data_IF_400210580637
#
_entry.id   IF_400210580637
#
_cell.length_a   1.000
_cell.length_b   1.000
_cell.length_c   1.000
_cell.angle_alpha   90.00
_cell.angle_beta   90.00
_cell.angle_gamma   90.00
#
_symmetry.space_group_name_H-M   'P 1'
#
loop_
_entity.id
_entity.type
_entity.pdbx_description
1 polymer ?
#
# COMPACT_ATOMS: atom_id res chain seq x y z
N UNK A 1 13.08 17.65 -0.75
CA UNK A 1 11.69 17.04 -0.10
C UNK A 1 12.76 15.91 -0.38
N UNK A 2 12.53 15.15 0.29
CA UNK A 2 13.06 13.16 0.92
C UNK A 2 11.75 12.70 1.30
N UNK A 3 11.60 11.76 0.66
CA UNK A 3 10.20 10.73 0.81
C UNK A 3 10.85 9.92 1.61
N UNK A 4 10.83 9.27 3.09
CA UNK A 4 10.60 8.54 4.15
C UNK A 4 9.93 7.04 4.27
N UNK A 5 8.69 7.58 4.46
CA UNK A 5 7.67 6.80 5.41
C UNK A 5 6.50 5.91 3.80
N UNK A 6 7.05 4.77 3.11
CA UNK A 6 5.83 3.94 1.85
C UNK A 6 4.92 3.27 2.52
N UNK A 7 3.95 2.92 2.46
CA UNK A 7 2.35 3.20 2.97
C UNK A 7 2.17 1.91 1.97
N UNK A 8 2.17 0.53 2.47
CA UNK A 8 1.67 -0.04 1.36
C UNK A 8 0.56 -1.06 1.54
N UNK A 9 -0.62 -0.80 0.56
CA UNK A 9 -1.68 -2.00 0.89
C UNK A 9 -0.85 -3.79 0.46
N UNK A 10 -1.61 -4.59 1.24
CA UNK A 10 -1.05 -5.95 0.79
C UNK A 10 -1.70 -6.63 -0.36
N UNK A 11 -2.84 -6.68 -0.68
CA UNK A 11 -3.55 -7.67 -1.01
C UNK A 11 -3.39 -6.64 -2.93
N UNK A 12 -2.88 -7.17 -3.66
CA UNK A 12 -3.06 -6.65 -4.56
C UNK A 12 -2.18 -5.90 -5.36
N UNK A 13 -1.03 -5.27 -4.22
CA UNK A 13 0.06 -4.64 -4.06
C UNK A 13 1.49 -5.48 -3.86
N UNK A 14 1.72 -5.82 -2.63
CA UNK A 14 2.82 -6.60 -2.35
C UNK A 14 2.44 -8.60 -2.84
N UNK A 15 1.24 -8.75 -2.56
CA UNK A 15 1.18 -10.18 -2.78
C UNK A 15 -0.10 -10.07 -3.89
N UNK A 16 -0.50 -11.36 -4.94
CA UNK A 16 -1.55 -11.51 -5.52
C UNK A 16 -2.69 -11.39 -4.96
N UNK A 17 -3.76 -10.65 -5.13
CA UNK A 17 -5.00 -10.60 -4.50
C UNK A 17 -6.02 -12.28 -4.86
N UNK A 18 -5.72 -12.66 -3.78
CA UNK A 18 -6.21 -13.78 -3.90
C UNK A 18 -7.74 -14.00 -3.50
N UNK A 19 -8.48 -12.84 -2.66
CA UNK A 19 -9.82 -12.96 -2.35
C UNK A 19 -9.98 -13.59 -1.29
N UNK A 20 -9.67 -13.04 0.41
CA UNK A 20 -9.52 -13.64 1.51
C UNK A 20 -8.74 -14.83 1.77
N UNK A 21 -7.58 -14.66 1.88
CA UNK A 21 -6.56 -15.25 1.82
C UNK A 21 -6.55 -15.65 3.08
N UNK A 22 -6.59 -17.31 3.90
CA UNK A 22 -6.39 -17.64 5.01
C UNK A 22 -5.66 -18.73 5.05
N UNK A 23 -4.82 -19.51 3.67
CA UNK A 23 -4.15 -20.12 3.40
C UNK A 23 -2.85 -19.69 3.33
N UNK A 24 -1.69 -19.72 4.14
CA UNK A 24 -0.01 -19.45 3.81
C UNK A 24 0.38 -19.81 3.01
N UNK A 25 -0.02 -21.12 2.64
CA UNK A 25 0.98 -21.80 1.42
C UNK A 25 0.20 -21.00 -0.07
N UNK A 26 -1.07 -20.43 -0.39
CA UNK A 26 -1.41 -19.86 -1.43
C UNK A 26 -0.86 -17.96 -1.57
N UNK A 27 -0.13 -17.21 -0.24
CA UNK A 27 1.07 -16.08 -0.42
C UNK A 27 1.40 -16.20 -1.77
N UNK A 28 1.21 -15.45 -2.60
CA UNK A 28 2.17 -15.31 -3.75
C UNK A 28 2.78 -13.85 -3.85
N UNK A 29 4.05 -13.32 -3.48
CA UNK A 29 4.43 -12.45 -4.15
C UNK A 29 4.25 -11.81 -4.87
N UNK A 30 4.54 -10.77 -5.63
CA UNK A 30 4.74 -10.03 -6.83
C UNK A 30 6.08 -9.96 -7.03
N UNK A 31 6.81 -10.02 -8.11
CA UNK A 31 7.98 -10.30 -8.11
C UNK A 31 8.74 -8.77 -8.17
N UNK A 32 8.14 -7.80 -9.32
CA UNK A 32 8.55 -6.57 -9.06
C UNK A 32 7.87 -5.75 -7.73
N UNK A 33 6.86 -5.95 -6.78
CA UNK A 33 7.51 -5.54 -5.26
C UNK A 33 8.00 -5.89 -4.42
N UNK A 34 8.37 -7.14 -4.92
CA UNK A 34 9.95 -8.12 -3.94
C UNK A 34 11.02 -6.93 -4.55
N UNK A 35 11.39 -6.84 -5.93
CA UNK A 35 12.45 -6.17 -6.20
C UNK A 35 11.87 -4.15 -5.81
N UNK A 36 10.90 -3.62 -5.67
CA UNK A 36 11.28 -2.64 -4.86
C UNK A 36 10.87 -2.34 -3.92
N UNK A 37 10.71 -3.11 -3.29
CA UNK A 37 10.79 -3.70 -1.70
C UNK A 37 12.21 -3.52 -0.79
N UNK A 38 12.90 -4.25 -1.48
CA UNK A 38 14.81 -4.67 -1.63
C UNK A 38 15.21 -3.33 -1.57
N UNK A 39 15.03 -2.35 -3.12
CA UNK A 39 15.60 -1.12 -2.86
C UNK A 39 15.23 0.01 -2.19
N UNK A 40 13.94 0.18 -1.53
CA UNK A 40 13.69 0.78 -0.77
C UNK A 40 14.30 0.39 0.84
N UNK A 41 14.36 -0.87 1.14
CA UNK A 41 15.11 -1.42 2.33
C UNK A 41 16.92 -1.10 2.05
N UNK A 42 17.22 -1.18 1.11
CA UNK A 42 18.94 -0.75 0.97
C UNK A 42 19.17 1.04 0.73
N UNK A 43 17.88 1.54 0.76
CA UNK A 43 18.05 3.23 0.86
C UNK A 43 17.79 3.51 1.74
N UNK A 44 17.52 2.98 3.16
CA UNK A 44 17.06 3.08 4.54
C UNK A 44 15.39 3.75 4.43
N UNK A 45 14.62 3.65 3.38
CA UNK A 45 13.07 3.56 3.07
C UNK A 45 12.29 3.14 4.34
N UNK A 46 11.11 3.75 5.35
CA UNK A 46 10.69 2.93 6.61
C UNK A 46 9.20 2.42 5.52
N UNK A 47 9.51 0.75 5.57
CA UNK A 47 7.88 0.40 4.78
C UNK A 47 7.34 -0.22 6.33
N UNK A 48 6.00 0.68 5.61
CA UNK A 48 4.48 0.52 6.37
C UNK A 48 3.36 -0.77 5.81
N UNK A 49 3.07 -1.85 6.13
CA UNK A 49 1.68 -2.21 5.75
C UNK A 49 1.05 -1.78 5.99
N UNK A 50 -0.79 -0.95 5.50
CA UNK A 50 -1.91 -0.78 5.71
C UNK A 50 -2.81 -1.69 5.07
N UNK A 51 -3.23 -2.51 5.92
CA UNK A 51 -4.62 -3.31 5.02
C UNK A 51 -5.94 -3.67 5.67
N UNK A 52 -6.81 -3.54 4.95
CA UNK A 52 -8.02 -4.05 4.94
C UNK A 52 -8.43 -5.23 4.65
N UNK A 53 -8.68 -6.38 6.31
CA UNK A 53 -9.00 -7.51 6.32
C UNK A 53 -10.69 -7.89 6.99
N UNK A 54 -11.46 -7.16 5.86
CA UNK A 54 -12.62 -7.45 6.27
C UNK A 54 -13.78 -8.96 5.93
N UNK A 55 -12.74 -9.86 5.73
CA UNK A 55 -13.00 -11.18 5.93
C UNK A 55 -13.39 -11.36 7.33
N UNK A 56 -12.83 -11.30 8.27
CA UNK A 56 -12.62 -11.55 9.57
C UNK A 56 -13.84 -11.15 10.22
N UNK A 57 -14.57 -9.41 9.90
CA UNK A 57 -15.68 -8.97 10.31
C UNK A 57 -16.97 -9.78 9.56
N UNK A 58 -16.70 -10.26 8.59
CA UNK A 58 -17.53 -11.49 7.78
C UNK A 58 -17.27 -12.45 7.80
N UNK A 59 -16.24 -13.27 9.05
CA UNK A 59 -16.79 -14.34 9.38
C UNK A 59 -15.92 -15.52 8.95
N UNK A 60 -15.11 -15.05 7.31
CA UNK A 60 -14.44 -15.86 6.23
C UNK A 60 -13.62 -16.54 7.16
N UNK A 61 -12.72 -16.06 7.88
CA UNK A 61 -11.65 -16.20 8.41
C UNK A 61 -11.31 -15.59 9.89
N UNK A 62 -10.48 -16.08 10.68
CA UNK A 62 -10.47 -15.48 12.20
C UNK A 62 -8.97 -14.46 11.93
N UNK A 63 -9.17 -13.59 13.52
CA UNK A 63 -7.81 -13.32 13.59
C UNK A 63 -6.35 -14.29 13.67
N UNK A 64 -6.52 -15.08 14.07
CA UNK A 64 -5.35 -16.47 14.12
C UNK A 64 -5.02 -16.63 12.56
N UNK A 65 -5.81 -17.01 11.87
CA UNK A 65 -5.68 -17.13 10.68
C UNK A 65 -5.07 -16.25 10.00
N UNK A 66 -5.40 -14.88 10.30
CA UNK A 66 -4.67 -13.66 9.86
C UNK A 66 -3.29 -13.45 9.92
N UNK A 67 -2.65 -13.47 11.55
CA UNK A 67 -1.50 -13.66 12.41
C UNK A 67 -1.10 -14.31 11.62
N UNK A 68 -1.39 -15.30 11.13
CA UNK A 68 -0.38 -16.68 10.70
C UNK A 68 0.28 -16.35 8.94
N UNK A 69 -1.11 -15.83 8.30
CA UNK A 69 -0.70 -15.10 7.08
C UNK A 69 0.40 -14.10 7.35
N UNK A 70 0.39 -12.98 7.71
CA UNK A 70 0.72 -12.44 8.42
C UNK A 70 2.65 -13.06 8.92
N UNK A 71 2.41 -13.63 9.68
CA UNK A 71 3.96 -14.34 10.15
C UNK A 71 4.66 -14.62 9.03
N UNK A 72 3.97 -15.20 8.25
CA UNK A 72 4.20 -16.20 6.81
C UNK A 72 5.12 -14.98 5.84
N UNK A 73 4.28 -13.85 5.74
CA UNK A 73 4.71 -12.93 4.46
C UNK A 73 5.95 -12.35 5.55
N UNK A 74 5.95 -11.87 6.79
CA UNK A 74 7.04 -11.53 7.48
C UNK A 74 7.97 -12.13 6.91
N UNK A 75 8.19 -13.40 7.40
CA UNK A 75 9.39 -14.20 6.90
C UNK A 75 9.43 -14.17 5.60
N UNK A 76 8.67 -14.35 4.64
CA UNK A 76 9.21 -14.29 3.17
C UNK A 76 9.80 -12.86 2.61
N UNK A 77 9.47 -12.19 3.39
CA UNK A 77 9.79 -10.89 2.95
C UNK A 77 11.57 -10.80 3.72
N UNK A 78 11.45 -10.90 5.08
CA UNK A 78 12.71 -11.09 6.04
C UNK A 78 13.50 -11.97 5.04
N UNK A 79 13.48 -13.04 4.77
CA UNK A 79 14.71 -14.14 3.82
C UNK A 79 15.02 -13.42 2.57
N UNK A 80 14.10 -12.54 1.99
CA UNK A 80 14.53 -11.63 0.76
C UNK A 80 15.53 -9.96 1.52
N UNK A 81 15.92 -9.97 2.64
CA UNK A 81 16.76 -9.04 3.25
C UNK A 81 15.85 -7.73 3.13
N UNK A 82 14.18 -8.15 3.03
CA UNK A 82 13.42 -6.63 3.18
C UNK A 82 12.89 -6.45 4.41
N UNK A 83 13.06 -5.31 5.18
CA UNK A 83 12.83 -4.84 6.62
C UNK A 83 11.34 -3.79 6.26
N UNK A 84 10.45 -4.27 7.20
CA UNK A 84 8.86 -3.86 7.38
C UNK A 84 9.48 -3.06 9.01
N UNK A 85 8.97 -2.08 8.50
CA UNK A 85 8.89 -0.87 9.75
C UNK A 85 7.81 -1.48 10.81
N UNK A 86 6.58 -1.96 10.78
CA UNK A 86 5.51 -2.05 10.92
C UNK A 86 4.00 -2.40 10.18
N UNK A 87 3.65 -3.09 10.17
CA UNK A 87 2.20 -3.77 10.13
C UNK A 87 0.80 -3.77 10.67
N UNK A 88 -0.03 -2.73 10.26
CA UNK A 88 -1.37 -2.72 10.68
C UNK A 88 -2.69 -3.71 9.31
N UNK A 89 -3.54 -3.60 10.17
CA UNK A 89 -4.98 -3.92 9.26
C UNK A 89 -6.30 -3.91 10.22
N UNK A 90 -6.89 -3.36 9.30
CA UNK A 90 -8.78 -3.09 10.14
C UNK A 90 -9.44 -4.30 9.67
N UNK A 91 -9.97 -5.06 10.91
CA UNK A 91 -10.59 -6.87 10.72
C UNK A 91 -12.18 -6.09 9.94
N UNK A 92 -12.56 -5.05 10.10
CA UNK A 92 -13.94 -4.54 10.24
C UNK A 92 -14.32 -4.73 8.36
N UNK A 93 -15.50 -4.72 8.61
CA UNK A 93 -16.68 -4.97 7.44
C UNK A 93 -16.92 -3.62 7.35
N UNK A 94 -17.01 -3.47 6.05
CA UNK A 94 -17.88 -2.20 5.48
C UNK A 94 -19.03 -1.05 6.69
N UNK A 95 -19.33 -2.17 6.49
CA UNK A 95 -21.08 -1.77 7.55
C UNK A 95 -20.63 -1.50 9.26
N UNK A 96 -19.76 -1.57 9.51
CA UNK A 96 -18.95 -1.83 11.13
C UNK A 96 -18.95 -0.26 11.54
N UNK A 97 -18.61 0.62 10.82
CA UNK A 97 -18.64 1.93 10.88
C UNK A 97 -17.41 2.69 11.71
N UNK A 98 -16.32 1.35 11.76
CA UNK A 98 -15.04 1.83 12.43
C UNK A 98 -13.91 3.11 12.01
N UNK A 99 -13.24 3.37 12.44
CA UNK A 99 -12.11 4.62 12.06
C UNK A 99 -11.26 3.92 11.93
N UNK A 100 -10.70 2.32 11.39
CA UNK A 100 -9.47 1.76 11.31
C UNK A 100 -9.07 1.46 9.47
N UNK A 101 -10.59 1.58 9.32
CA UNK A 101 -10.79 0.85 7.82
C UNK A 101 -10.32 1.80 6.75
N UNK A 102 -9.32 1.89 5.74
CA UNK A 102 -9.13 2.82 4.82
C UNK A 102 -10.90 2.96 3.42
N UNK A 103 -11.06 4.30 3.84
CA UNK A 103 -10.50 5.39 3.89
C UNK A 103 -10.22 6.41 5.20
N UNK A 104 -10.43 5.64 6.41
CA UNK A 104 -10.34 6.06 7.33
C UNK A 104 -9.02 6.12 8.22
N UNK A 105 -8.41 6.95 8.90
CA UNK A 105 -7.18 7.68 9.25
C UNK A 105 -6.37 7.08 10.45
N UNK A 106 -7.79 6.20 10.65
CA UNK A 106 -7.23 5.34 12.42
C UNK A 106 -6.02 4.36 12.40
N UNK A 107 -5.71 3.77 11.13
CA UNK A 107 -4.54 2.95 10.95
C UNK A 107 -3.40 3.79 10.92
N UNK A 108 -3.46 5.06 10.35
CA UNK A 108 -2.49 6.02 10.52
C UNK A 108 -2.01 6.59 11.50
N UNK A 109 -3.20 7.02 12.16
CA UNK A 109 -3.16 7.75 13.54
C UNK A 109 -2.24 6.84 14.61
N UNK A 110 -2.16 6.05 14.55
CA UNK A 110 -1.58 4.34 15.51
C UNK A 110 -0.22 4.38 14.98
N UNK A 111 0.02 4.59 13.66
CA UNK A 111 1.58 4.37 13.07
C UNK A 111 2.16 5.69 13.28
N UNK A 112 1.33 6.74 13.25
CA UNK A 112 1.82 8.52 13.29
C UNK A 112 2.45 8.21 14.87
N UNK A 113 1.22 8.29 16.16
CA UNK A 113 1.88 8.09 17.41
C UNK A 113 2.99 7.15 17.92
N UNK A 114 3.01 5.85 17.23
CA UNK A 114 4.04 5.05 17.16
C UNK A 114 5.52 5.59 16.80
N UNK A 115 5.27 5.97 15.50
CA UNK A 115 6.43 5.78 15.14
C UNK A 115 7.72 7.42 14.65
N UNK A 116 6.19 8.43 15.52
CA UNK A 116 7.05 10.22 15.04
C UNK A 116 6.78 10.28 13.73
N UNK A 117 5.88 9.84 13.16
CA UNK A 117 5.58 9.95 11.45
C UNK A 117 5.68 11.49 11.09
N UNK A 118 6.10 11.91 9.83
CA UNK A 118 4.86 13.20 9.35
C UNK A 118 4.50 12.50 7.87
N UNK A 119 3.29 13.25 7.87
CA UNK A 119 2.76 13.14 6.55
C UNK A 119 3.05 14.06 5.60
N UNK A 120 3.89 14.46 5.01
CA UNK A 120 4.60 15.23 3.98
C UNK A 120 5.59 14.23 3.99
N UNK A 121 6.05 13.73 4.35
CA UNK A 121 7.07 13.14 3.98
C UNK A 121 6.48 10.93 3.88
N UNK A 122 5.48 11.39 3.73
CA UNK A 122 4.49 9.91 3.52
C UNK A 122 4.03 9.24 2.29
N UNK A 123 4.02 8.41 1.71
CA UNK A 123 3.69 8.53 0.31
C UNK A 123 2.61 7.34 -0.08
N UNK A 124 1.44 6.69 0.33
CA UNK A 124 0.53 5.33 0.07
C UNK A 124 0.29 5.05 -1.15
N UNK A 125 1.07 3.60 -1.30
CA UNK A 125 0.43 3.47 -2.32
C UNK A 125 0.18 1.88 -2.53
N UNK A 126 -1.05 1.97 -3.56
CA UNK A 126 -2.71 0.36 -3.70
C UNK A 126 -2.82 0.81 -4.93
N UNK A 127 -3.92 -0.58 -4.88
CA UNK A 127 -4.76 -0.92 -6.01
C UNK A 127 -5.93 -0.83 -6.24
N UNK A 128 -6.47 0.17 -4.83
CA UNK A 128 -7.93 0.30 -4.56
C UNK A 128 -7.90 1.98 -4.38
N UNK A 129 -9.55 2.62 -4.82
CA UNK A 129 -9.75 3.64 -4.60
C UNK A 129 -9.70 4.43 -2.70
N UNK A 130 -9.79 3.23 -2.25
CA UNK A 130 -9.88 3.60 -0.47
C UNK A 130 -8.43 3.65 -0.30
N UNK A 131 -7.60 3.16 -0.87
CA UNK A 131 -6.01 3.31 -0.69
C UNK A 131 -5.95 4.58 -0.95
N UNK A 132 -5.49 5.20 -2.36
CA UNK A 132 -5.65 6.44 -2.26
C UNK A 132 -6.14 7.68 -2.04
N UNK A 133 -7.53 7.51 -1.49
CA UNK A 133 -8.32 8.12 -0.50
C UNK A 133 -7.39 7.93 1.28
N UNK A 134 -7.49 6.91 1.49
CA UNK A 134 -6.60 6.69 2.80
C UNK A 134 -5.55 7.98 3.22
N UNK A 135 -4.17 7.61 1.72
CA UNK A 135 -3.49 8.57 1.34
C UNK A 135 -3.81 10.21 1.85
N UNK A 136 -4.89 10.72 0.97
CA UNK A 136 -5.36 11.90 0.64
C UNK A 136 -5.58 12.45 2.21
N UNK A 137 -6.63 11.58 3.19
CA UNK A 137 -7.44 12.30 3.94
C UNK A 137 -6.16 12.07 5.45
N UNK A 138 -4.97 11.73 5.05
CA UNK A 138 -3.94 11.26 6.19
C UNK A 138 -2.98 12.68 5.72
N UNK A 139 -3.25 13.12 5.04
CA UNK A 139 -2.79 14.28 4.19
C UNK A 139 -0.89 14.32 4.36
N UNK A 140 -0.97 12.98 3.23
CA UNK A 140 0.25 12.33 2.75
C UNK A 140 0.89 13.27 1.53
N UNK A 141 1.86 12.97 0.92
CA UNK A 141 2.60 13.96 0.16
C UNK A 141 2.09 13.33 -1.41
N UNK A 142 1.95 12.17 -1.72
CA UNK A 142 1.25 11.45 -2.95
C UNK A 142 0.65 10.36 -2.57
N UNK A 143 -0.59 9.58 -3.30
CA UNK A 143 -0.84 8.55 -3.29
C UNK A 143 -0.43 8.17 -4.94
N UNK A 144 -0.38 6.44 -4.83
CA UNK A 144 -0.03 6.15 -6.29
C UNK A 144 -0.93 4.87 -5.88
N UNK A 145 -1.54 4.54 -7.23
CA UNK A 145 -2.01 3.61 -7.89
C UNK A 145 -1.58 2.43 -8.40
N UNK A 146 -1.30 1.61 -8.00
CA UNK A 146 -0.74 0.35 -9.13
C UNK A 146 -1.46 0.14 -9.84
N UNK A 147 -1.42 -0.60 -10.93
CA UNK A 147 -2.15 -1.74 -12.14
C UNK A 147 -2.35 -3.10 -11.44
N UNK A 148 -1.60 -3.30 -10.51
CA UNK A 148 -1.69 -4.73 -10.07
C UNK A 148 -2.95 -4.89 -9.30
N UNK A 149 -3.20 -6.01 -9.06
CA UNK A 149 -4.64 -6.29 -8.62
C UNK A 149 -6.10 -5.57 -9.55
N UNK A 150 -6.73 -4.84 -8.84
CA UNK A 150 -7.80 -4.00 -9.21
C UNK A 150 -7.40 -2.82 -9.76
N UNK A 151 -5.83 -2.36 -9.41
CA UNK A 151 -5.61 -1.12 -10.03
C UNK A 151 -6.45 -0.78 -11.61
N UNK A 152 -6.20 -1.52 -12.15
CA UNK A 152 -7.15 -1.15 -13.43
C UNK A 152 -8.37 -0.97 -13.78
N UNK A 153 -8.88 -1.57 -12.52
CA UNK A 153 -10.62 -1.59 -12.41
C UNK A 153 -10.62 -0.16 -11.53
N UNK A 154 -9.74 0.29 -10.80
CA UNK A 154 -9.64 1.37 -10.21
C UNK A 154 -9.63 2.67 -11.08
N UNK A 155 -8.80 2.41 -11.93
CA UNK A 155 -8.07 3.70 -13.02
C UNK A 155 -9.37 3.80 -13.86
N UNK A 156 -10.09 2.55 -14.48
CA UNK A 156 -11.71 2.95 -15.48
C UNK A 156 -12.21 3.63 -14.61
N UNK A 157 -12.47 3.33 -13.38
CA UNK A 157 -14.17 3.64 -11.85
C UNK A 157 -13.51 5.47 -12.25
N UNK A 158 -11.72 5.50 -11.99
CA UNK A 158 -11.81 7.59 -11.37
C UNK A 158 -12.06 7.86 -13.30
N UNK A 159 -12.71 7.07 -14.67
CA UNK A 159 -12.24 8.03 -15.82
C UNK A 159 -10.71 8.34 -16.21
N UNK A 160 -9.59 7.00 -15.41
CA UNK A 160 -8.41 7.27 -16.16
C UNK A 160 -8.09 6.79 -17.38
N UNK A 161 -7.41 7.60 -18.29
CA UNK A 161 -7.01 6.68 -19.63
C UNK A 161 -5.88 6.00 -18.93
N UNK A 162 -5.49 4.19 -19.41
CA UNK A 162 -4.28 3.90 -19.25
C UNK A 162 -2.98 4.50 -20.41
N UNK A 163 -2.08 4.55 -20.11
CA UNK A 163 -1.19 5.08 -21.27
C UNK A 163 0.17 3.48 -21.22
N UNK A 164 0.73 3.59 -22.81
CA UNK A 164 2.50 2.77 -22.30
C UNK A 164 3.05 3.17 -20.85
N UNK A 165 3.38 4.39 -20.49
CA UNK A 165 4.22 4.84 -19.37
C UNK A 165 4.29 3.87 -18.47
N UNK A 166 5.57 3.51 -17.73
CA UNK A 166 6.28 2.99 -16.32
C UNK A 166 4.90 3.26 -15.26
N UNK A 167 5.20 4.72 -15.09
CA UNK A 167 3.81 5.43 -14.31
C UNK A 167 3.45 6.94 -15.18
N UNK A 168 2.82 7.17 -14.84
CA UNK A 168 1.94 8.54 -15.46
C UNK A 168 1.23 9.37 -13.93
N UNK A 169 1.67 10.90 -14.16
CA UNK A 169 0.45 11.42 -13.33
C UNK A 169 -0.79 12.28 -14.31
N UNK A 170 -1.89 11.11 -13.97
CA UNK A 170 -2.97 11.56 -14.38
C UNK A 170 -3.57 13.17 -13.98
N UNK A 171 -4.40 13.33 -15.54
CA UNK A 171 -5.07 15.07 -15.20
C UNK A 171 -6.21 14.93 -14.88
N UNK A 172 -6.38 14.53 -13.72
CA UNK A 172 -7.10 14.88 -12.70
C UNK A 172 -7.43 15.62 -11.46
N UNK A 173 -8.14 16.37 -10.80
CA UNK A 173 -8.09 16.74 -9.51
C UNK A 173 -8.09 16.04 -8.51
N UNK A 174 -7.45 15.87 -8.00
CA UNK A 174 -7.19 15.12 -6.61
C UNK A 174 -6.03 15.77 -5.40
N UNK A 175 -6.83 15.34 -3.99
CA UNK A 175 -6.27 16.36 -2.56
C UNK A 175 -5.07 16.02 -2.60
N UNK A 176 -4.37 15.37 -3.01
CA UNK A 176 -2.55 15.15 -3.13
C UNK A 176 -2.37 14.73 -4.60
N UNK A 177 -0.86 14.70 -4.62
CA UNK A 177 -0.23 14.03 -5.68
C UNK A 177 -0.75 12.97 -5.86
N UNK A 178 -1.29 12.78 -7.15
CA UNK A 178 -1.56 11.34 -8.02
C UNK A 178 -0.30 10.78 -8.83
N UNK A 179 -0.45 9.59 -8.68
CA UNK A 179 0.37 8.82 -10.16
C UNK A 179 -0.30 7.18 -9.90
N UNK A 180 -0.22 6.83 -11.16
CA UNK A 180 -0.47 5.79 -11.41
C UNK A 180 0.71 5.11 -12.26
N UNK A 181 0.65 3.84 -11.59
CA UNK A 181 2.08 2.95 -12.24
C UNK A 181 1.51 1.52 -12.11
N UNK A 182 2.49 1.03 -13.19
CA UNK A 182 2.33 -0.13 -13.85
C UNK A 182 2.37 -1.05 -12.63
N UNK A 183 2.97 -1.41 -11.51
CA UNK A 183 3.20 -1.86 -10.64
C UNK A 183 4.36 -1.40 -9.44
N UNK A 184 4.47 -2.01 -8.59
CA UNK A 184 5.25 -1.50 -7.49
C UNK A 184 6.72 -0.80 -7.66
N UNK A 185 7.28 -1.49 -8.65
CA UNK A 185 8.74 -1.04 -9.13
C UNK A 185 8.52 -0.15 -9.72
N UNK A 186 7.81 0.25 -10.53
CA UNK A 186 7.39 1.64 -11.21
C UNK A 186 6.89 2.63 -11.40
N UNK A 187 6.28 2.01 -9.73
CA UNK A 187 5.66 3.37 -8.32
C UNK A 187 7.31 3.61 -7.95
N UNK A 188 8.16 2.96 -7.49
CA UNK A 188 9.35 3.23 -6.86
C UNK A 188 10.46 4.10 -7.91
N UNK A 189 10.16 3.86 -9.01
CA UNK A 189 10.77 4.78 -9.66
C UNK A 189 10.34 6.10 -9.97
N UNK A 190 8.81 6.52 -10.03
CA UNK A 190 9.30 7.58 -9.56
C UNK A 190 9.26 8.43 -8.45
N UNK A 191 9.09 7.88 -7.20
CA UNK A 191 9.60 8.12 -5.56
C UNK A 191 10.94 8.24 -5.68
N UNK A 192 11.51 7.66 -6.32
CA UNK A 192 13.29 7.56 -6.75
C UNK A 192 13.41 9.19 -7.53
N UNK A 193 12.68 9.45 -8.83
CA UNK A 193 12.92 10.49 -9.47
C UNK A 193 12.52 11.45 -8.87
N UNK A 194 11.52 11.79 -8.05
CA UNK A 194 11.31 12.87 -6.78
C UNK A 194 11.89 13.30 -5.89
N UNK A 195 12.75 12.24 -5.39
CA UNK A 195 13.62 12.64 -4.46
C UNK A 195 14.88 13.14 -4.85
N UNK A 196 15.37 12.76 -5.79
CA UNK A 196 16.35 13.10 -6.66
C UNK A 196 16.31 14.90 -7.14
N UNK A 197 15.03 15.28 -7.65
CA UNK A 197 14.76 16.34 -8.17
C UNK A 197 14.61 17.67 -7.50
N UNK A 198 14.14 17.38 -6.19
CA UNK A 198 14.17 18.34 -4.84
C UNK A 198 15.69 19.08 -4.77
N UNK A 199 16.74 19.08 -5.20
CA UNK A 199 18.09 19.45 -5.36
C UNK A 199 18.66 20.88 -6.55
#
# INVERSE_FOLDING_TARGET
MSIENIFLDRDGTIIQDMHYLKDPEKISLIPEAVQAMKEMSQQDRKIFIVTNQSGIGRKYFSNQDYFLIEKTLDKMLTDQGIKIQDSIFCPHQPEEQCSCRKPQTGMWEQLFAKHSLSSEYSIMVGDKKSDLDFGANCGFYASILVLTGKGRKTLAQLEIDENDSDWFEPQIEFPVSLIAAQNLLSAWQWIKKEAHDAF
#
